data_IF_486810423369
#
_entry.id   IF_486810423369
#
_cell.length_a   1.000
_cell.length_b   1.000
_cell.length_c   1.000
_cell.angle_alpha   90.00
_cell.angle_beta   90.00
_cell.angle_gamma   90.00
#
_symmetry.space_group_name_H-M   'P 1'
#
loop_
_entity.id
_entity.type
_entity.pdbx_description
1 polymer ?
#
# COMPACT_ATOMS: atom_id res chain seq x y z
N UNK A 1 21.61 9.48 10.71
CA UNK A 1 21.43 7.94 10.77
C UNK A 1 20.59 6.83 11.87
N UNK A 2 21.70 6.66 13.30
CA UNK A 2 20.62 6.31 14.35
C UNK A 2 19.03 7.18 14.69
N UNK A 3 18.83 8.14 14.28
CA UNK A 3 17.25 8.68 14.64
C UNK A 3 16.43 7.63 13.79
N UNK A 4 16.73 7.49 12.68
CA UNK A 4 15.37 6.83 11.62
C UNK A 4 15.47 5.58 11.56
N UNK A 5 16.85 5.30 11.46
CA UNK A 5 16.90 3.16 12.61
C UNK A 5 15.99 3.09 13.63
N UNK A 6 16.40 4.16 14.57
CA UNK A 6 15.31 3.51 15.80
C UNK A 6 14.01 4.09 15.64
N UNK A 7 13.46 4.99 14.73
CA UNK A 7 11.97 5.45 14.76
C UNK A 7 11.74 3.93 13.27
N UNK A 8 11.91 3.01 12.35
CA UNK A 8 11.77 1.88 11.65
C UNK A 8 11.75 0.87 12.53
N UNK A 9 12.44 0.74 13.79
CA UNK A 9 12.52 -0.44 14.89
C UNK A 9 11.32 -0.49 15.45
N UNK A 10 10.34 0.86 15.54
CA UNK A 10 9.33 0.30 16.38
C UNK A 10 7.49 0.26 15.25
N UNK A 11 7.15 -0.44 16.16
CA UNK A 11 5.96 -0.63 15.39
C UNK A 11 4.95 -0.27 15.64
N UNK A 12 3.85 0.13 14.55
CA UNK A 12 2.62 0.72 14.03
C UNK A 12 1.73 0.40 15.49
N UNK A 13 1.27 1.47 16.21
CA UNK A 13 0.38 1.85 17.42
C UNK A 13 -0.72 0.82 16.83
N UNK A 14 -1.74 0.49 17.55
CA UNK A 14 -2.77 -0.78 17.63
C UNK A 14 -4.20 0.25 16.94
N UNK A 15 -4.13 1.98 17.23
CA UNK A 15 -4.85 2.08 16.69
C UNK A 15 -5.07 2.56 14.74
N UNK A 16 -3.82 2.46 14.51
CA UNK A 16 -3.21 2.60 12.86
C UNK A 16 -3.78 1.63 12.30
N UNK A 17 -3.82 0.55 12.88
CA UNK A 17 -4.34 -0.82 12.04
C UNK A 17 -5.89 -1.40 12.72
N UNK A 18 -6.55 -0.95 11.24
CA UNK A 18 -7.89 -0.96 10.70
C UNK A 18 -8.05 -2.51 10.38
N UNK A 19 -9.36 -3.20 10.18
CA UNK A 19 -9.84 -4.15 9.83
C UNK A 19 -10.75 -4.27 9.07
N UNK A 20 -10.46 -4.92 7.99
CA UNK A 20 -11.38 -5.43 6.57
C UNK A 20 -12.32 -6.72 6.69
N UNK A 21 -12.68 -7.09 6.74
CA UNK A 21 -14.24 -8.60 6.60
C UNK A 21 -13.21 -9.23 5.52
N UNK A 22 -12.89 -10.32 5.95
CA UNK A 22 -12.36 -11.23 4.82
C UNK A 22 -13.52 -11.31 3.60
N UNK A 23 -12.80 -11.77 2.36
CA UNK A 23 -13.91 -11.86 1.34
C UNK A 23 -14.68 -13.57 1.72
N UNK A 24 -15.81 -13.55 1.10
CA UNK A 24 -16.77 -15.14 1.22
C UNK A 24 -16.75 -15.45 3.15
N UNK A 25 -16.62 -14.57 4.12
CA UNK A 25 -16.58 -14.95 5.90
C UNK A 25 -15.16 -15.58 6.16
N UNK A 26 -14.63 -15.02 5.24
CA UNK A 26 -12.79 -15.62 5.52
C UNK A 26 -12.24 -14.78 6.96
N UNK A 27 -11.06 -15.07 7.49
CA UNK A 27 -10.39 -14.28 8.33
C UNK A 27 -10.43 -13.03 8.23
N UNK A 28 -11.00 -11.96 8.91
CA UNK A 28 -10.56 -10.31 8.54
C UNK A 28 -9.26 -10.23 8.48
N UNK A 29 -8.81 -9.01 7.58
CA UNK A 29 -7.58 -9.02 7.28
C UNK A 29 -7.05 -7.67 7.93
N UNK A 30 -6.17 -7.28 8.62
CA UNK A 30 -5.21 -6.22 9.21
C UNK A 30 -4.70 -5.57 8.08
N UNK A 31 -5.39 -4.46 7.95
CA UNK A 31 -4.13 -3.54 7.76
C UNK A 31 -4.32 -1.91 7.80
N UNK A 32 -3.45 -1.40 7.13
CA UNK A 32 -2.83 0.51 7.55
C UNK A 32 -3.51 0.99 6.41
N UNK A 33 -4.52 2.31 6.60
CA UNK A 33 -4.55 3.21 6.12
C UNK A 33 -3.34 3.93 4.93
N UNK A 34 -3.81 4.33 3.59
CA UNK A 34 -2.62 4.96 3.14
C UNK A 34 -2.39 6.38 3.66
N UNK A 35 -3.58 7.10 3.94
CA UNK A 35 -3.56 8.25 5.03
C UNK A 35 -2.19 7.80 5.97
N UNK A 36 -2.34 7.17 7.04
CA UNK A 36 -1.62 6.90 8.14
C UNK A 36 0.05 6.27 7.79
N UNK A 37 -0.17 5.66 6.44
CA UNK A 37 1.55 5.50 5.90
C UNK A 37 2.03 6.77 5.45
N UNK A 38 1.50 7.56 5.02
CA UNK A 38 1.81 8.34 4.51
C UNK A 38 2.48 9.72 5.49
N UNK A 39 1.55 9.78 6.81
CA UNK A 39 1.98 10.62 7.66
C UNK A 39 3.23 9.74 8.26
N UNK A 40 3.10 8.56 8.79
CA UNK A 40 4.36 7.90 9.24
C UNK A 40 5.64 8.25 8.02
N UNK A 41 5.37 7.78 7.02
CA UNK A 41 6.47 8.35 5.87
C UNK A 41 6.92 9.68 6.16
N UNK A 42 6.09 10.39 6.39
CA UNK A 42 6.76 11.91 6.97
C UNK A 42 7.39 12.25 7.66
N UNK A 43 7.04 11.53 9.06
CA UNK A 43 7.16 11.39 10.52
C UNK A 43 9.08 10.67 10.28
N UNK A 44 9.40 10.16 9.78
CA UNK A 44 10.15 9.17 9.92
C UNK A 44 11.28 10.14 8.52
N UNK A 45 10.97 10.31 7.57
CA UNK A 45 11.75 10.65 6.51
C UNK A 45 11.60 11.90 6.25
N UNK A 46 10.56 12.64 6.93
CA UNK A 46 10.66 14.27 6.42
C UNK A 46 9.22 14.16 5.10
N UNK A 47 8.94 15.29 4.65
CA UNK A 47 8.02 15.43 4.20
C UNK A 47 8.72 15.67 2.24
N UNK A 48 9.88 16.09 2.31
CA UNK A 48 10.73 16.07 1.26
C UNK A 48 12.01 14.80 1.29
N UNK A 49 12.00 14.00 2.03
CA UNK A 49 13.18 12.96 2.78
C UNK A 49 12.19 11.67 1.60
N UNK A 50 11.09 11.50 0.80
CA UNK A 50 10.84 10.26 -0.11
C UNK A 50 9.87 10.64 -0.84
N UNK A 51 9.90 10.27 -2.05
CA UNK A 51 8.59 9.84 -3.26
C UNK A 51 8.31 8.54 -3.25
N UNK A 52 7.10 8.12 -4.00
CA UNK A 52 6.56 7.68 -4.54
C UNK A 52 6.93 7.53 -6.53
N UNK A 53 6.90 6.20 -6.52
CA UNK A 53 6.94 6.08 -8.52
C UNK A 53 6.49 4.91 -8.80
N UNK A 54 5.63 4.91 -9.74
CA UNK A 54 4.51 3.99 -10.51
C UNK A 54 5.75 3.92 -11.57
N UNK A 55 5.79 2.34 -11.95
CA UNK A 55 6.47 1.95 -12.98
C UNK A 55 6.24 0.89 -13.52
N UNK A 56 5.89 0.05 -14.79
CA UNK A 56 4.83 -0.80 -15.41
C UNK A 56 4.02 -0.10 -16.10
N UNK A 57 3.85 0.62 -17.25
CA UNK A 57 2.16 1.00 -17.64
C UNK A 57 1.66 -0.32 -17.89
N UNK A 58 2.09 -1.18 -17.74
CA UNK A 58 1.18 -2.39 -18.22
C UNK A 58 0.54 -2.76 -16.84
N UNK A 59 -0.53 -1.76 -16.31
CA UNK A 59 -1.62 -1.98 -15.59
C UNK A 59 -2.98 -3.07 -15.96
N UNK A 60 -1.98 -4.14 -15.05
CA UNK A 60 -3.24 -5.91 -16.18
C UNK A 60 -4.56 -5.27 -14.99
N UNK A 61 -5.44 -4.48 -16.02
CA UNK A 61 -6.67 -4.55 -15.69
C UNK A 61 -7.56 -5.60 -16.36
N UNK A 62 -7.85 -6.63 -15.29
CA UNK A 62 -8.52 -7.33 -15.81
C UNK A 62 -10.37 -6.98 -15.27
N UNK A 63 -10.95 -7.02 -16.47
CA UNK A 63 -12.51 -6.80 -16.73
C UNK A 63 -13.10 -8.03 -16.37
N UNK A 64 -13.77 -8.60 -15.85
CA UNK A 64 -14.78 -9.82 -16.04
C UNK A 64 -16.06 -9.52 -15.69
N UNK A 65 -17.19 -9.99 -16.30
CA UNK A 65 -18.64 -10.04 -16.90
C UNK A 65 -18.74 -10.62 -14.92
N UNK A 66 -19.34 -9.89 -14.06
CA UNK A 66 -20.33 -10.94 -13.20
C UNK A 66 -21.13 -11.73 -14.11
N UNK A 67 -21.23 -13.36 -12.97
CA UNK A 67 -22.15 -14.50 -13.49
C UNK A 67 -23.64 -14.18 -13.88
N UNK A 68 -24.26 -13.22 -12.63
CA UNK A 68 -25.76 -12.79 -12.76
C UNK A 68 -26.31 -11.67 -12.24
N UNK A 69 -25.27 -10.29 -12.85
CA UNK A 69 -25.84 -9.18 -12.81
C UNK A 69 -25.15 -8.17 -13.53
N UNK A 70 -25.47 -7.04 -14.47
CA UNK A 70 -24.80 -5.95 -14.84
C UNK A 70 -23.12 -5.69 -14.45
N UNK A 71 -23.05 -6.18 -13.45
CA UNK A 71 -21.58 -6.11 -12.53
C UNK A 71 -20.08 -6.30 -13.08
N UNK A 72 -19.35 -5.54 -13.16
CA UNK A 72 -17.92 -6.23 -13.69
C UNK A 72 -17.04 -6.12 -12.44
N UNK A 73 -16.26 -7.40 -12.42
CA UNK A 73 -15.45 -7.38 -11.69
C UNK A 73 -13.66 -6.86 -12.19
N UNK A 74 -13.29 -5.55 -10.96
CA UNK A 74 -12.15 -5.27 -11.97
C UNK A 74 -10.88 -5.72 -10.51
N UNK A 75 -9.64 -6.28 -11.52
CA UNK A 75 -8.86 -6.22 -10.88
C UNK A 75 -7.52 -5.46 -11.31
N UNK A 76 -6.96 -4.89 -10.29
CA UNK A 76 -5.79 -3.69 -10.79
C UNK A 76 -4.42 -4.00 -9.98
N UNK A 77 -3.37 -4.45 -11.18
CA UNK A 77 -2.07 -4.69 -10.26
C UNK A 77 -1.14 -3.00 -10.29
N UNK A 78 -0.64 -2.76 -10.07
CA UNK A 78 0.56 -1.73 -10.28
C UNK A 78 1.85 -2.33 -9.21
N UNK A 79 3.02 -1.74 -10.14
CA UNK A 79 4.42 -1.98 -9.37
C UNK A 79 4.36 -0.14 -9.02
N UNK A 80 4.93 -0.55 -8.13
CA UNK A 80 4.94 0.94 -7.16
C UNK A 80 6.88 0.82 -6.36
N UNK A 81 7.36 2.15 -6.47
CA UNK A 81 8.79 1.94 -5.77
C UNK A 81 8.56 3.29 -5.28
N UNK A 82 9.23 2.94 -4.20
CA UNK A 82 9.72 4.24 -2.84
C UNK A 82 11.15 4.34 -3.25
N UNK A 83 11.02 5.63 -2.95
CA UNK A 83 12.86 6.47 -3.08
C UNK A 83 12.79 6.91 -2.07
N UNK A 84 14.17 7.18 -1.51
CA UNK A 84 14.39 7.77 -0.39
C UNK A 84 15.17 9.41 -0.95
N UNK A 85 15.20 10.71 -0.42
CA UNK A 85 16.48 11.43 -0.70
C UNK A 85 17.77 10.76 -1.10
N UNK A 86 18.43 9.95 0.03
CA UNK A 86 19.94 9.33 -0.59
C UNK A 86 19.75 8.04 -1.60
N UNK A 87 18.54 8.33 -2.19
CA UNK A 87 18.56 7.51 -3.95
C UNK A 87 18.48 5.90 -3.74
N UNK A 88 18.18 5.65 -2.41
CA UNK A 88 17.73 4.15 -1.71
C UNK A 88 16.49 3.72 -1.54
N UNK A 89 16.13 2.81 -2.47
CA UNK A 89 14.61 2.30 -3.22
C UNK A 89 14.18 0.68 -2.72
N UNK A 90 12.80 1.06 -2.47
CA UNK A 90 12.26 -0.40 -2.50
C UNK A 90 10.60 -0.49 -3.08
N UNK A 91 10.80 -1.43 -4.06
CA UNK A 91 9.61 -1.59 -5.17
C UNK A 91 9.16 -3.09 -4.77
N UNK A 92 7.91 -2.48 -4.66
CA UNK A 92 6.56 -3.90 -4.72
C UNK A 92 5.71 -4.14 -5.60
N UNK A 93 4.88 -4.94 -6.05
CA UNK A 93 3.73 -5.20 -6.38
C UNK A 93 2.14 -5.19 -5.63
N UNK A 94 1.48 -3.98 -6.01
CA UNK A 94 0.60 -3.75 -5.26
C UNK A 94 -0.68 -4.27 -5.90
N UNK A 95 -1.81 -5.64 -5.56
CA UNK A 95 -3.05 -5.70 -6.03
C UNK A 95 -4.42 -5.38 -5.34
N UNK A 96 -5.41 -4.53 -5.95
CA UNK A 96 -6.43 -4.73 -5.74
C UNK A 96 -7.54 -5.06 -6.57
N UNK A 97 -8.40 -5.84 -5.87
CA UNK A 97 -9.48 -6.35 -6.18
C UNK A 97 -10.48 -6.46 -5.46
N UNK A 98 -11.66 -5.92 -6.36
CA UNK A 98 -13.28 -5.68 -6.05
C UNK A 98 -13.82 -7.15 -6.05
#
# INVERSE_FOLDING_TARGET
MIKIQANLDTNPLKTDILLKPGFKGGKPCEYMSGYTVNAHMNEVFGFNGWNTEFFDEDKNILATPGHDSGNYHISVTVNCKVVLADGSFCARRAISRD
#
